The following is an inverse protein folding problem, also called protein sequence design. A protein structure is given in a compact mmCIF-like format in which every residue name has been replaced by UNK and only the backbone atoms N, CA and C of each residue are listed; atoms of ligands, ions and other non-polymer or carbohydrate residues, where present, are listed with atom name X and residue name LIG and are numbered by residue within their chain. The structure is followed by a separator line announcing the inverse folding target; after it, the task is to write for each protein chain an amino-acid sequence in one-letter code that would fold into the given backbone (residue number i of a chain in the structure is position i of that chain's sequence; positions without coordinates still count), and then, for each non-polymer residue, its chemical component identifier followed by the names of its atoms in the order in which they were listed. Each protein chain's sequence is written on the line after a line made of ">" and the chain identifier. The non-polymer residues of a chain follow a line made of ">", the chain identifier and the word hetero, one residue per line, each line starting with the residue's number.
data_IF_407067993166
#
_entry.id   IF_407067993166
#
_cell.length_a   1.000
_cell.length_b   1.000
_cell.length_c   1.000
_cell.angle_alpha   90.00
_cell.angle_beta   90.00
_cell.angle_gamma   90.00
#
_symmetry.space_group_name_H-M   'P 1'
#
loop_
_entity.id
_entity.type
_entity.pdbx_description
1 polymer ?
#
# COMPACT_ATOMS: atom_id res chain seq x y z
N UNK A 1 -7.15 -2.67 3.53
CA UNK A 1 -7.20 -4.11 4.29
C UNK A 1 -6.37 -5.04 2.60
N UNK A 2 -5.55 -6.15 2.65
CA UNK A 2 -5.58 -7.47 1.59
C UNK A 2 -6.29 -8.75 1.94
N UNK A 3 -6.77 -9.20 0.91
CA UNK A 3 -7.47 -10.51 1.19
C UNK A 3 -6.96 -11.64 -0.06
N UNK A 4 -6.75 -12.68 0.42
CA UNK A 4 -6.74 -13.81 -0.95
C UNK A 4 -7.57 -13.42 -2.39
N UNK A 5 -7.44 -13.63 -3.44
CA UNK A 5 -8.53 -13.36 -4.51
C UNK A 5 -9.66 -14.16 -4.41
N UNK A 6 -9.44 -15.01 -3.57
CA UNK A 6 -10.49 -16.38 -3.28
C UNK A 6 -11.34 -15.81 -2.19
N UNK A 7 -10.98 -14.88 -1.27
CA UNK A 7 -11.87 -14.29 -0.34
C UNK A 7 -12.29 -13.20 -0.54
N UNK A 8 -12.09 -12.62 -1.71
CA UNK A 8 -13.01 -11.06 -1.84
C UNK A 8 -14.28 -11.03 -1.84
N UNK A 9 -15.25 -12.29 -2.32
CA UNK A 9 -16.41 -12.01 -2.40
C UNK A 9 -17.18 -12.23 -0.56
N UNK A 10 -16.35 -12.77 0.39
CA UNK A 10 -16.66 -13.21 1.60
C UNK A 10 -16.45 -12.11 2.36
N UNK A 11 -15.50 -10.91 1.99
CA UNK A 11 -15.22 -9.96 2.84
C UNK A 11 -15.95 -8.86 1.94
N UNK A 12 -16.57 -8.85 0.59
CA UNK A 12 -17.89 -8.11 0.39
C UNK A 12 -19.54 -8.58 0.86
N UNK A 13 -19.67 -9.52 1.26
CA UNK A 13 -20.93 -9.93 1.77
C UNK A 13 -20.76 -9.66 3.66
N UNK A 14 -19.51 -9.62 3.80
CA UNK A 14 -19.64 -9.27 5.29
C UNK A 14 -19.43 -7.92 5.32
N UNK A 15 -18.92 -6.58 4.66
CA UNK A 15 -19.44 -5.32 4.85
C UNK A 15 -20.76 -5.19 4.42
N UNK A 16 -21.51 -5.55 3.38
CA UNK A 16 -22.86 -5.49 2.86
C UNK A 16 -23.68 -5.70 4.11
N UNK A 17 -23.57 -6.78 4.77
CA UNK A 17 -24.64 -7.25 5.83
C UNK A 17 -24.50 -6.32 7.19
N UNK A 18 -23.39 -5.51 7.21
CA UNK A 18 -22.90 -4.53 8.50
C UNK A 18 -23.01 -3.22 7.91
N UNK A 19 -23.46 -2.49 6.86
CA UNK A 19 -23.48 -2.11 6.36
C UNK A 19 -22.21 -0.86 6.25
N UNK A 20 -20.92 -1.41 6.14
CA UNK A 20 -20.01 -0.92 5.73
C UNK A 20 -19.59 -0.75 4.70
N UNK A 21 -19.36 0.59 4.13
CA UNK A 21 -18.92 1.02 3.15
C UNK A 21 -17.31 0.90 2.41
N UNK A 22 -17.31 0.59 1.04
CA UNK A 22 -15.59 -0.36 1.26
C UNK A 22 -15.26 0.15 -0.23
N UNK A 23 -14.23 0.31 -0.40
CA UNK A 23 -13.19 0.36 -2.18
C UNK A 23 -12.30 0.04 -2.28
N UNK A 24 -12.65 -1.46 -3.57
CA UNK A 24 -11.23 -1.56 -4.01
C UNK A 24 -10.22 -1.37 -4.64
N UNK A 25 -8.78 -0.79 -3.77
CA UNK A 25 -7.99 0.09 -4.07
C UNK A 25 -7.11 -0.57 -5.29
N UNK A 26 -7.13 -1.75 -5.05
CA UNK A 26 -6.06 -2.52 -6.05
C UNK A 26 -5.60 -3.85 -5.83
N UNK A 27 -4.10 -4.26 -6.07
CA UNK A 27 -3.51 -5.29 -5.21
C UNK A 27 -2.16 -5.37 -5.11
N UNK A 28 -1.97 -6.26 -4.62
CA UNK A 28 -0.34 -6.04 -3.57
C UNK A 28 0.66 -6.88 -4.11
N UNK A 29 1.62 -7.03 -4.69
CA UNK A 29 3.15 -7.87 -4.95
C UNK A 29 4.33 -6.92 -5.58
N UNK A 30 4.96 -7.31 -5.72
CA UNK A 30 6.35 -7.07 -6.91
C UNK A 30 7.03 -5.64 -6.30
N UNK A 31 7.76 -5.37 -6.74
CA UNK A 31 8.66 -4.63 -6.34
C UNK A 31 8.21 -3.15 -6.99
N UNK A 32 7.25 -2.82 -7.58
CA UNK A 32 6.91 -1.28 -7.78
C UNK A 32 5.77 -0.77 -6.92
N UNK A 33 5.44 0.89 -6.37
CA UNK A 33 4.27 1.13 -6.11
C UNK A 33 4.06 2.24 -6.64
N UNK A 34 2.52 1.71 -7.26
CA UNK A 34 1.98 2.27 -8.31
C UNK A 34 0.51 2.98 -8.00
N UNK A 35 0.42 4.22 -8.24
CA UNK A 35 -0.96 5.14 -7.61
C UNK A 35 -0.99 6.21 -9.60
N UNK A 36 -2.10 5.17 -10.09
CA UNK A 36 -2.44 6.03 -11.51
C UNK A 36 -2.78 7.61 -11.72
N UNK A 37 -1.94 8.27 -12.52
CA UNK A 37 -2.12 9.25 -12.30
C UNK A 37 -1.49 10.37 -11.35
N UNK A 38 -0.49 9.64 -10.12
CA UNK A 38 0.02 10.19 -9.33
C UNK A 38 1.69 9.70 -9.01
N UNK A 39 1.90 8.24 -8.98
CA UNK A 39 3.07 7.93 -8.58
C UNK A 39 3.18 6.43 -9.46
N UNK A 40 4.74 6.36 -10.20
CA UNK A 40 5.14 5.27 -10.66
C UNK A 40 6.80 5.04 -9.75
N UNK A 41 7.07 4.21 -9.20
CA UNK A 41 8.59 4.23 -8.11
C UNK A 41 8.69 2.87 -7.93
N UNK A 42 9.48 2.43 -7.34
CA UNK A 42 9.90 1.09 -6.57
C UNK A 42 9.64 0.82 -5.00
N UNK A 43 9.84 0.07 -4.19
CA UNK A 43 9.40 -0.18 -3.30
C UNK A 43 10.59 0.49 -2.25
N UNK A 44 11.86 -0.25 -3.15
CA UNK A 44 12.99 0.16 -2.50
C UNK A 44 13.31 1.77 -2.65
N UNK A 45 12.90 2.45 -3.46
CA UNK A 45 13.06 4.17 -3.47
C UNK A 45 12.55 5.08 -2.13
N UNK A 46 10.85 4.11 -1.84
CA UNK A 46 10.20 5.08 -1.13
C UNK A 46 10.93 4.19 0.41
N UNK A 47 11.18 3.09 0.52
CA UNK A 47 12.10 2.73 2.13
C UNK A 47 12.81 3.65 2.03
N UNK A 48 14.15 3.62 1.18
CA UNK A 48 15.41 4.35 1.44
C UNK A 48 15.25 5.75 1.63
N UNK A 49 13.90 6.67 0.86
CA UNK A 49 13.36 7.97 1.06
C UNK A 49 13.19 7.90 2.94
N UNK A 50 12.43 7.26 3.36
CA UNK A 50 11.70 7.14 4.47
C UNK A 50 12.56 7.13 5.91
N UNK A 51 13.33 5.40 5.79
CA UNK A 51 14.63 5.04 6.42
C UNK A 51 15.92 6.24 6.72
N UNK A 52 16.37 6.88 5.16
CA UNK A 52 16.74 7.73 5.32
C UNK A 52 16.52 9.43 5.87
N UNK A 53 15.24 9.34 6.16
CA UNK A 53 14.81 10.69 6.61
C UNK A 53 15.20 11.00 7.57
N UNK A 54 15.25 10.82 9.11
CA UNK A 54 15.75 10.52 10.03
C UNK A 54 17.58 10.78 10.40
N UNK A 55 18.03 9.97 9.66
CA UNK A 55 19.50 9.99 9.47
C UNK A 55 19.99 11.56 9.18
N UNK A 56 19.01 11.72 8.28
CA UNK A 56 19.66 12.86 7.32
C UNK A 56 18.98 14.26 8.39
N UNK A 57 18.48 14.17 8.90
CA UNK A 57 18.01 15.34 9.87
C UNK A 57 19.14 15.28 11.05
N UNK A 58 19.95 14.43 11.95
CA UNK A 58 20.79 13.77 12.86
C UNK A 58 21.99 14.52 11.88
N UNK A 59 22.13 14.56 10.95
CA UNK A 59 23.75 14.48 9.80
C UNK A 59 24.29 13.32 9.71
N UNK A 60 23.96 11.97 10.12
CA UNK A 60 24.14 10.73 9.86
C UNK A 60 24.44 11.14 8.28
N UNK A 61 25.75 9.83 7.97
CA UNK A 61 25.42 9.69 6.64
C UNK A 61 24.97 8.57 6.52
N UNK A 62 24.03 8.57 4.97
CA UNK A 62 23.40 6.99 5.03
C UNK A 62 24.17 5.67 4.64
#
# INVERSE_FOLDING_TARGET
>A
VSVAPEREGSLRGLAATRGVPFERLGETGGPRAVIDGMLDTTVIELAEVWEGAIPRLLGEKP
#
